data_IF_273668226833
#
_entry.id   IF_273668226833
#
_cell.length_a   1.000
_cell.length_b   1.000
_cell.length_c   1.000
_cell.angle_alpha   90.00
_cell.angle_beta   90.00
_cell.angle_gamma   90.00
#
_symmetry.space_group_name_H-M   'P 1'
#
loop_
_entity.id
_entity.type
_entity.pdbx_description
1 polymer ?
#
# COMPACT_ATOMS: atom_id res chain seq x y z
N UNK A 1 1.00 -18.81 3.07
CA UNK A 1 1.31 -18.77 4.10
C UNK A 1 3.00 -18.67 3.46
N UNK A 2 3.33 -17.74 2.85
CA UNK A 2 4.71 -18.01 2.02
C UNK A 2 5.50 -16.62 1.56
N UNK A 3 4.73 -15.51 1.94
CA UNK A 3 4.98 -13.91 1.30
C UNK A 3 6.28 -13.43 1.42
N UNK A 4 6.73 -13.45 2.90
CA UNK A 4 7.95 -13.02 3.33
C UNK A 4 9.07 -14.02 2.45
N UNK A 5 8.94 -14.82 1.78
CA UNK A 5 9.82 -15.05 0.75
C UNK A 5 9.86 -14.05 -0.54
N UNK A 6 10.02 -13.04 -0.53
CA UNK A 6 9.66 -12.38 -1.94
C UNK A 6 10.39 -10.89 -1.56
N UNK A 7 10.56 -11.06 0.22
CA UNK A 7 11.94 -9.51 0.24
C UNK A 7 12.85 -9.01 -0.44
N UNK A 8 13.38 -10.72 -0.93
CA UNK A 8 14.62 -10.25 -1.71
C UNK A 8 14.65 -9.89 -3.02
N UNK A 9 13.03 -9.79 -3.86
CA UNK A 9 13.06 -9.90 -5.10
C UNK A 9 12.46 -8.21 -5.16
N UNK A 10 12.00 -7.77 -6.73
CA UNK A 10 11.53 -6.67 -6.91
C UNK A 10 10.10 -7.15 -7.59
N UNK A 11 9.60 -6.19 -8.20
CA UNK A 11 7.71 -6.08 -8.38
C UNK A 11 8.71 -6.22 -9.86
N UNK A 12 9.16 -6.04 -10.48
CA UNK A 12 9.64 -6.04 -11.86
C UNK A 12 9.48 -8.23 -12.19
N UNK A 13 10.52 -8.62 -11.21
CA UNK A 13 10.24 -9.96 -11.16
C UNK A 13 9.35 -10.75 -10.53
N UNK A 14 8.48 -10.06 -10.10
CA UNK A 14 7.25 -10.69 -9.56
C UNK A 14 6.14 -10.62 -10.27
N UNK A 15 5.71 -9.63 -10.30
CA UNK A 15 4.26 -8.82 -11.14
C UNK A 15 4.69 -8.54 -12.56
N UNK A 16 5.02 -9.88 -13.01
CA UNK A 16 5.69 -9.56 -14.86
C UNK A 16 4.37 -9.63 -15.93
N UNK A 17 5.32 -9.47 -17.13
CA UNK A 17 6.59 -9.07 -17.67
C UNK A 17 7.22 -7.52 -16.74
N UNK A 18 8.65 -7.08 -16.88
CA UNK A 18 9.59 -6.17 -16.26
C UNK A 18 8.77 -5.27 -17.01
N UNK A 19 8.51 -3.86 -16.36
CA UNK A 19 8.42 -2.65 -17.80
C UNK A 19 9.23 -2.02 -18.18
N UNK A 20 9.00 -1.48 -19.52
CA UNK A 20 10.05 -1.06 -20.11
C UNK A 20 10.57 0.22 -19.33
N UNK A 21 11.38 1.13 -19.68
CA UNK A 21 11.84 2.81 -18.87
C UNK A 21 10.78 3.44 -19.50
N UNK A 22 10.42 4.26 -18.50
CA UNK A 22 9.14 4.86 -18.45
C UNK A 22 9.28 6.32 -19.89
N UNK A 23 7.87 5.79 -20.77
CA UNK A 23 8.06 7.16 -21.48
C UNK A 23 8.44 8.27 -21.54
N UNK A 24 8.79 9.21 -22.54
CA UNK A 24 9.84 11.13 -22.09
C UNK A 24 8.91 11.48 -23.07
N UNK A 25 8.20 12.54 -23.15
CA UNK A 25 8.41 12.95 -21.77
C UNK A 25 7.50 12.61 -20.94
N UNK A 26 7.92 12.59 -19.16
CA UNK A 26 6.67 11.87 -18.19
C UNK A 26 6.48 12.28 -17.03
N UNK A 27 5.91 12.47 -16.47
CA UNK A 27 5.94 12.89 -14.63
C UNK A 27 6.78 12.53 -13.90
N UNK A 28 6.53 12.97 -12.69
CA UNK A 28 7.50 12.56 -11.73
C UNK A 28 6.93 11.60 -10.63
N UNK A 29 5.38 11.00 -11.05
CA UNK A 29 5.02 10.33 -10.66
C UNK A 29 5.28 8.89 -10.80
N UNK A 30 4.96 9.13 -12.14
CA UNK A 30 5.31 7.66 -13.20
C UNK A 30 6.77 7.45 -12.85
N UNK A 31 7.71 8.60 -13.28
CA UNK A 31 9.09 7.96 -13.16
C UNK A 31 9.48 7.02 -11.67
N UNK A 32 8.82 7.64 -10.51
CA UNK A 32 8.87 7.11 -9.03
C UNK A 32 8.25 5.72 -9.21
N UNK A 33 6.84 6.06 -9.33
CA UNK A 33 6.68 4.24 -9.76
C UNK A 33 7.30 3.20 -10.24
N UNK A 34 8.33 3.70 -11.51
CA UNK A 34 8.92 3.09 -12.48
C UNK A 34 10.04 2.40 -11.60
N UNK A 35 10.75 3.34 -10.98
CA UNK A 35 11.96 2.90 -10.02
C UNK A 35 11.35 2.31 -9.05
N UNK A 36 10.13 2.67 -8.14
CA UNK A 36 9.90 1.61 -7.10
C UNK A 36 9.88 0.16 -7.36
N UNK A 37 9.19 -0.18 -8.94
CA UNK A 37 9.22 -1.36 -9.37
C UNK A 37 10.33 -2.41 -9.15
N UNK A 38 11.18 -1.43 -9.29
CA UNK A 38 13.01 -2.64 -9.66
C UNK A 38 13.37 -2.05 -8.37
N UNK A 39 12.80 -1.62 -7.31
CA UNK A 39 13.52 -2.01 -5.58
C UNK A 39 12.80 -3.21 -4.91
N UNK A 40 14.10 -3.66 -4.33
CA UNK A 40 13.69 -5.06 -3.45
C UNK A 40 12.61 -4.54 -2.48
N UNK A 41 11.64 -5.49 -2.25
CA UNK A 41 10.54 -5.44 -1.39
C UNK A 41 10.60 -5.28 0.16
N UNK A 42 11.79 -5.74 0.78
CA UNK A 42 12.26 -5.46 1.64
C UNK A 42 12.73 -3.85 1.95
N UNK A 43 13.21 -3.48 1.07
CA UNK A 43 13.29 -2.31 0.72
C UNK A 43 12.48 -0.93 1.14
N UNK A 44 11.09 -1.51 0.69
CA UNK A 44 10.54 -0.25 0.65
C UNK A 44 9.85 0.06 1.71
N UNK A 45 9.58 1.56 1.81
CA UNK A 45 9.35 2.52 3.29
C UNK A 45 7.86 2.24 3.33
N UNK A 46 7.32 2.98 4.42
CA UNK A 46 6.23 2.70 4.61
C UNK A 46 5.67 4.04 2.77
N UNK A 47 5.98 5.40 2.72
CA UNK A 47 5.68 6.02 1.76
C UNK A 47 5.55 5.71 0.44
N UNK A 48 6.71 4.50 0.42
CA UNK A 48 6.87 3.71 -1.05
C UNK A 48 5.58 3.08 -1.46
N UNK A 49 5.18 1.88 -0.56
CA UNK A 49 4.30 1.35 -0.10
C UNK A 49 3.43 1.79 -0.15
N UNK A 50 2.34 3.19 0.20
CA UNK A 50 1.65 4.06 0.00
C UNK A 50 1.61 4.21 -1.46
N UNK A 51 2.61 5.00 -2.05
CA UNK A 51 2.66 5.33 -3.48
C UNK A 51 2.72 4.22 -4.30
N UNK A 52 2.69 3.11 -4.43
CA UNK A 52 2.61 1.77 -5.23
C UNK A 52 1.08 1.43 -4.95
N UNK A 53 0.73 1.95 -3.96
CA UNK A 53 -1.06 0.87 -3.62
C UNK A 53 -2.15 2.15 -4.15
N UNK A 54 -1.71 3.40 -3.87
CA UNK A 54 -2.68 4.23 -4.65
C UNK A 54 -2.49 4.10 -5.82
N UNK A 55 -1.25 3.87 -6.40
CA UNK A 55 -1.75 3.79 -8.01
C UNK A 55 -2.05 2.27 -8.44
N UNK A 56 -2.64 1.44 -7.69
CA UNK A 56 -3.01 -0.01 -7.55
C UNK A 56 -1.48 -0.72 -8.84
N UNK A 57 -0.34 -0.63 -8.14
CA UNK A 57 0.83 -1.12 -8.77
C UNK A 57 1.05 -2.28 -7.82
N UNK A 58 1.34 -3.65 -8.23
CA UNK A 58 1.96 -4.75 -7.37
C UNK A 58 1.05 -5.39 -6.27
N UNK A 59 -0.34 -4.92 -6.59
CA UNK A 59 -1.17 -4.88 -5.03
C UNK A 59 -1.12 -6.39 -4.17
N UNK A 60 -0.97 -7.77 -4.92
CA UNK A 60 -1.02 -9.11 -4.51
C UNK A 60 0.38 -9.06 -3.36
N UNK A 61 1.85 -8.31 -3.32
CA UNK A 61 2.59 -8.12 -3.48
C UNK A 61 3.33 -7.19 -2.19
N UNK A 62 2.23 -5.50 -2.40
CA UNK A 62 2.13 -4.83 -1.69
C UNK A 62 1.50 -4.24 -0.36
N UNK A 63 0.47 -5.26 -0.50
CA UNK A 63 -0.59 -4.83 0.42
C UNK A 63 -0.41 -5.52 1.22
N UNK A 64 0.14 -6.78 1.26
CA UNK A 64 0.68 -7.96 2.73
C UNK A 64 1.69 -7.00 3.56
N UNK A 65 2.50 -6.40 2.78
CA UNK A 65 4.09 -5.46 3.25
C UNK A 65 3.14 -4.25 4.53
N UNK A 66 2.27 -3.49 3.61
CA UNK A 66 1.50 -2.81 4.27
C UNK A 66 0.97 -2.92 5.51
N UNK A 67 -0.27 -4.04 5.64
CA UNK A 67 -1.09 -4.39 6.60
C UNK A 67 0.22 -4.83 8.00
N UNK A 68 1.20 -5.62 7.28
CA UNK A 68 1.81 -6.07 8.54
C UNK A 68 2.35 -4.79 8.94
N UNK A 69 3.07 -3.77 8.46
CA UNK A 69 3.48 -2.54 9.67
C UNK A 69 2.03 -1.95 10.00
N UNK A 70 0.62 -1.89 9.20
CA UNK A 70 -0.08 -1.78 10.18
C UNK A 70 -1.15 -2.30 11.27
N UNK A 71 -0.54 -3.86 11.30
CA UNK A 71 -0.55 -4.31 12.46
C UNK A 71 -0.26 -3.97 13.82
N UNK A 72 1.43 -3.28 13.35
CA UNK A 72 2.37 -2.97 14.74
C UNK A 72 2.27 -1.00 14.62
N UNK A 73 1.74 -0.23 13.80
CA UNK A 73 1.46 0.93 14.24
C UNK A 73 0.06 1.52 13.12
N UNK A 74 -1.06 1.30 13.41
CA UNK A 74 -2.31 1.36 12.27
C UNK A 74 -1.92 2.97 12.01
N UNK A 75 -1.81 4.14 12.99
CA UNK A 75 -1.78 5.40 12.70
C UNK A 75 -0.34 6.14 11.95
N UNK A 76 0.54 5.08 11.39
CA UNK A 76 1.79 5.36 10.90
C UNK A 76 1.69 6.75 10.14
N UNK A 77 2.62 7.47 10.49
CA UNK A 77 2.86 8.72 9.13
C UNK A 77 3.69 7.87 8.02
N UNK A 78 2.91 7.66 6.74
CA UNK A 78 3.92 7.13 5.67
C UNK A 78 4.10 8.27 4.66
N UNK A 79 4.17 9.86 4.94
CA UNK A 79 5.28 10.97 4.69
C UNK A 79 4.04 12.10 4.55
N UNK A 80 2.82 11.94 4.62
CA UNK A 80 1.22 12.98 5.01
C UNK A 80 1.15 13.22 5.91
N UNK A 81 0.19 12.33 6.39
CA UNK A 81 -0.45 12.45 7.67
C UNK A 81 -0.51 11.28 8.57
N UNK A 82 -0.49 11.16 10.09
CA UNK A 82 -1.17 9.58 10.67
C UNK A 82 -1.94 9.23 10.11
N UNK A 83 -1.83 8.07 9.55
CA UNK A 83 -2.52 6.85 9.38
C UNK A 83 -3.08 7.51 7.81
N UNK A 84 -2.04 7.77 7.14
CA UNK A 84 -2.14 8.20 5.40
C UNK A 84 -2.24 6.52 4.91
N UNK A 85 -1.47 5.75 4.79
CA UNK A 85 -0.91 4.33 4.70
C UNK A 85 -2.26 3.82 4.95
N UNK A 86 -3.10 3.78 5.68
CA UNK A 86 -4.16 2.88 6.33
C UNK A 86 -4.99 3.36 5.35
N UNK A 87 -5.29 4.48 5.34
CA UNK A 87 -6.47 5.31 4.32
C UNK A 87 -6.02 4.90 2.72
N UNK A 88 -5.05 4.57 2.31
CA UNK A 88 -4.60 4.29 1.03
C UNK A 88 -4.78 2.57 1.00
N UNK A 89 -4.47 2.10 1.88
CA UNK A 89 -5.05 0.29 1.58
C UNK A 89 -6.65 0.34 1.75
N UNK A 90 -7.22 0.88 2.49
CA UNK A 90 -8.65 0.90 2.83
C UNK A 90 -9.44 1.51 1.56
N UNK A 91 -9.02 2.46 1.26
CA UNK A 91 -9.74 3.05 -0.46
C UNK A 91 -8.68 1.91 -1.65
N UNK A 92 -9.14 0.51 -1.40
CA UNK A 92 -8.96 -0.37 -2.54
C UNK A 92 -10.49 -1.16 -2.20
N UNK A 93 -10.80 -1.83 -3.60
CA UNK A 93 -11.78 -2.39 -4.07
C UNK A 93 -12.21 -3.31 -3.61
N UNK A 94 -12.99 -3.48 -3.25
CA UNK A 94 -13.34 -5.32 -2.57
C UNK A 94 -12.77 -5.93 -3.11
N UNK A 95 -12.59 -6.05 -4.42
CA UNK A 95 -12.38 -7.11 -5.63
C UNK A 95 -10.53 -7.61 -5.20
N UNK A 96 -9.89 -6.58 -4.78
CA UNK A 96 -8.38 -6.57 -4.42
C UNK A 96 -8.24 -7.75 -3.42
N UNK A 97 -9.32 -7.81 -2.90
CA UNK A 97 -8.91 -8.52 -1.26
C UNK A 97 -9.85 -9.90 -1.12
N UNK A 98 -10.34 -10.12 -2.54
CA UNK A 98 -10.59 -11.62 -3.05
C UNK A 98 -9.96 -12.78 -3.05
N UNK A 99 -8.64 -12.30 -2.71
CA UNK A 99 -7.91 -13.52 -3.40
C UNK A 99 -6.37 -12.88 -1.85
N UNK A 100 -7.09 -12.54 -0.66
CA UNK A 100 -6.47 -12.00 0.01
C UNK A 100 -7.19 -11.69 1.86
N UNK A 101 -8.50 -12.84 2.04
CA UNK A 101 -9.22 -12.89 2.59
C UNK A 101 -8.59 -12.60 4.05
N UNK A 102 -7.97 -13.19 4.43
CA UNK A 102 -7.35 -13.43 6.08
C UNK A 102 -6.76 -12.18 5.98
N UNK A 103 -6.19 -11.52 5.17
CA UNK A 103 -5.20 -9.77 5.58
C UNK A 103 -6.31 -9.09 5.32
N UNK A 104 -7.62 -8.80 4.87
CA UNK A 104 -8.51 -8.29 4.83
C UNK A 104 -8.99 -8.20 6.30
N UNK A 105 -9.47 -9.36 6.82
CA UNK A 105 -10.16 -10.05 8.32
C UNK A 105 -9.09 -9.04 8.87
N UNK A 106 -7.48 -9.35 8.74
CA UNK A 106 -6.65 -8.74 10.03
C UNK A 106 -6.71 -7.26 10.03
N UNK A 107 -6.78 -6.85 8.81
CA UNK A 107 -7.13 -4.71 8.31
C UNK A 107 -8.07 -4.65 9.33
N UNK A 108 -9.64 -5.34 8.76
CA UNK A 108 -10.63 -4.45 9.85
C UNK A 108 -10.20 -4.56 11.14
N UNK A 109 -9.52 -6.17 11.67
CA UNK A 109 -9.61 -5.73 13.31
C UNK A 109 -8.59 -4.77 13.59
N UNK A 110 -7.86 -4.38 13.09
CA UNK A 110 -7.17 -2.98 13.10
C UNK A 110 -8.03 -1.70 12.79
N UNK A 111 -8.68 -2.18 12.10
CA UNK A 111 -9.73 -0.53 12.61
C UNK A 111 -10.76 -0.58 13.30
N UNK A 112 -11.41 -1.75 13.60
CA UNK A 112 -12.41 -1.79 15.08
C UNK A 112 -11.44 -1.30 16.32
N UNK A 113 -10.09 -1.60 16.28
CA UNK A 113 -9.68 -1.30 17.45
C UNK A 113 -8.93 -0.01 17.57
N UNK A 114 -9.38 0.82 16.48
CA UNK A 114 -8.81 2.39 16.86
C UNK A 114 -9.63 3.32 17.62
N UNK A 115 -8.85 3.85 18.02
CA UNK A 115 -9.79 4.76 19.30
C UNK A 115 -11.04 5.61 18.25
N UNK A 116 -12.03 6.41 19.29
CA UNK A 116 -12.43 7.55 18.58
C UNK A 116 -11.61 9.41 18.46
N UNK A 117 -10.86 8.82 18.77
CA UNK A 117 -9.88 10.19 18.41
C UNK A 117 -9.16 9.81 16.84
N UNK A 118 -8.65 8.31 16.91
CA UNK A 118 -8.30 8.21 16.15
C UNK A 118 -8.76 7.75 14.19
N UNK A 119 -9.99 7.89 14.76
CA UNK A 119 -10.89 7.52 13.92
C UNK A 119 -11.42 8.79 13.34
N UNK A 120 -11.37 9.86 14.02
CA UNK A 120 -11.90 11.48 13.78
C UNK A 120 -10.85 11.74 13.38
N UNK A 121 -9.72 11.46 13.76
CA UNK A 121 -8.74 12.04 12.49
C UNK A 121 -8.88 11.45 11.26
N UNK A 122 -8.90 10.38 11.06
CA UNK A 122 -9.10 9.51 10.07
C UNK A 122 -9.85 10.27 8.75
N UNK A 123 -11.34 10.51 9.26
CA UNK A 123 -12.50 11.34 8.50
C UNK A 123 -12.16 12.71 8.32
N UNK A 124 -11.04 13.59 9.01
CA UNK A 124 -10.39 14.33 8.14
C UNK A 124 -9.97 14.74 6.73
N UNK A 125 -9.39 13.36 6.94
CA UNK A 125 -8.62 12.89 5.24
C UNK A 125 -9.19 12.37 4.38
N UNK A 126 -10.38 11.45 4.85
CA UNK A 126 -11.48 10.70 3.72
C UNK A 126 -12.24 11.44 2.91
N UNK A 127 -12.41 12.93 3.06
CA UNK A 127 -12.73 13.51 2.05
C UNK A 127 -12.45 13.68 0.24
N UNK A 128 -11.11 13.28 0.80
CA UNK A 128 -10.11 13.53 -0.84
C UNK A 128 -10.27 11.72 -1.21
N UNK A 129 -10.52 10.59 -0.63
CA UNK A 129 -10.52 9.29 -1.38
C UNK A 129 -12.07 8.94 -1.59
N UNK A 130 -12.34 9.31 -2.85
CA UNK A 130 -13.78 9.03 -3.06
C UNK A 130 -13.95 7.21 -2.87
N UNK A 131 -14.48 6.67 -2.36
CA UNK A 131 -15.32 5.01 -2.71
C UNK A 131 -15.89 5.50 -4.06
N UNK A 132 -14.95 4.84 -5.20
CA UNK A 132 -16.06 4.57 -6.53
C UNK A 132 -16.31 3.29 -6.55
#
# INVERSE_FOLDING_TARGET
MSRLLHLDRTLDELDGPPWPPPPSPTTSLVTKVHALRRRRLGDLTPADLRTLITQDVGLPYVLPLAVRLLLEEPMLDSYFYSGDLLLAVLGRPESVWVLLPGLREQLMAVVVGLSEEELAELRTYEPAVRWG
#
